data_IF_459759815135
#
_entry.id   IF_459759815135
#
_cell.length_a   1.000
_cell.length_b   1.000
_cell.length_c   1.000
_cell.angle_alpha   90.00
_cell.angle_beta   90.00
_cell.angle_gamma   90.00
#
_symmetry.space_group_name_H-M   'P 1'
#
loop_
_entity.id
_entity.type
_entity.pdbx_description
1 polymer ?
#
# COMPACT_ATOMS: atom_id res chain seq x y z
N UNK A 1 13.64 -9.23 -21.79
CA UNK A 1 13.04 -8.55 -22.57
C UNK A 1 14.04 -6.88 -22.84
N UNK A 2 14.85 -6.10 -21.59
CA UNK A 2 15.29 -5.47 -21.69
C UNK A 2 14.78 -3.76 -21.64
N UNK A 3 13.51 -3.84 -21.65
CA UNK A 3 12.82 -2.31 -22.23
C UNK A 3 13.39 -1.51 -21.73
N UNK A 4 14.11 -1.10 -20.21
CA UNK A 4 14.64 -0.32 -20.02
C UNK A 4 13.56 0.95 -18.86
N UNK A 5 12.17 0.15 -19.19
CA UNK A 5 10.71 0.72 -18.57
C UNK A 5 11.50 0.77 -16.89
N UNK A 6 11.91 0.09 -16.30
CA UNK A 6 12.54 -0.09 -14.61
C UNK A 6 13.19 1.43 -14.55
N UNK A 7 14.24 1.23 -14.94
CA UNK A 7 15.33 1.91 -14.76
C UNK A 7 14.75 3.33 -15.33
N UNK A 8 14.12 3.88 -15.93
CA UNK A 8 13.48 5.40 -16.13
C UNK A 8 13.00 5.57 -15.22
N UNK A 9 12.07 4.71 -14.49
CA UNK A 9 11.13 5.27 -13.96
C UNK A 9 11.97 4.95 -12.22
N UNK A 10 12.60 4.72 -11.96
CA UNK A 10 13.64 5.15 -11.09
C UNK A 10 14.06 6.07 -10.87
N UNK A 11 14.65 6.59 -12.09
CA UNK A 11 15.13 7.56 -12.37
C UNK A 11 14.51 9.45 -12.21
N UNK A 12 14.10 8.91 -13.41
CA UNK A 12 12.82 10.32 -13.47
C UNK A 12 11.34 10.40 -12.78
N UNK A 13 11.09 9.50 -12.43
CA UNK A 13 10.15 9.40 -10.84
C UNK A 13 10.20 9.18 -9.64
N UNK A 14 11.44 8.89 -9.18
CA UNK A 14 11.67 8.75 -7.86
C UNK A 14 13.12 9.94 -7.91
N UNK A 15 13.75 9.71 -8.73
CA UNK A 15 15.27 10.36 -8.49
C UNK A 15 16.14 9.21 -7.50
N UNK A 16 15.96 8.12 -7.73
CA UNK A 16 16.42 7.38 -6.74
C UNK A 16 17.76 6.41 -7.50
N UNK A 17 17.27 6.50 -8.62
CA UNK A 17 18.46 5.71 -9.32
C UNK A 17 19.41 4.39 -9.15
N UNK A 18 18.81 3.52 -8.41
CA UNK A 18 18.84 2.21 -7.52
C UNK A 18 18.82 0.99 -8.74
N UNK A 19 18.11 0.99 -9.67
CA UNK A 19 17.80 0.12 -10.98
C UNK A 19 18.85 0.76 -12.08
N UNK A 20 19.64 0.23 -12.64
CA UNK A 20 20.77 -0.35 -13.91
C UNK A 20 20.73 -0.66 -14.54
N UNK A 21 21.16 -0.79 -16.35
CA UNK A 21 21.86 -1.66 -16.89
C UNK A 21 23.28 -2.30 -16.54
N UNK A 22 23.45 -3.62 -15.91
CA UNK A 22 24.74 -4.21 -15.33
C UNK A 22 25.55 -5.13 -17.15
N UNK A 23 26.72 -5.07 -17.12
CA UNK A 23 27.30 -6.02 -18.24
C UNK A 23 26.83 -5.30 -19.53
N UNK A 24 27.64 -6.29 -20.52
CA UNK A 24 26.96 -5.71 -21.95
C UNK A 24 26.41 -6.75 -22.93
N UNK A 25 25.84 -6.80 -24.06
CA UNK A 25 25.53 -7.93 -24.77
C UNK A 25 24.51 -8.63 -24.34
N UNK A 26 24.88 -10.02 -24.91
CA UNK A 26 23.84 -10.98 -24.16
C UNK A 26 23.82 -11.85 -22.50
N UNK A 27 24.91 -10.83 -21.71
CA UNK A 27 24.93 -11.26 -20.49
C UNK A 27 24.22 -9.64 -19.82
N UNK A 28 23.76 -8.60 -20.49
CA UNK A 28 23.35 -7.31 -19.51
C UNK A 28 22.39 -8.17 -19.14
N UNK A 29 22.24 -7.05 -18.02
CA UNK A 29 20.53 -7.81 -16.75
C UNK A 29 20.50 -6.50 -16.44
N UNK A 30 19.23 -6.43 -15.75
CA UNK A 30 19.04 -5.04 -15.10
C UNK A 30 19.16 -5.77 -13.68
N UNK A 31 19.78 -4.90 -12.65
CA UNK A 31 20.06 -5.08 -11.21
C UNK A 31 20.52 -3.94 -10.40
N UNK A 32 20.28 -3.81 -9.40
CA UNK A 32 20.75 -2.65 -8.21
C UNK A 32 22.15 -3.00 -8.25
N UNK A 33 22.98 -1.72 -7.73
CA UNK A 33 24.43 -1.76 -7.27
C UNK A 33 25.06 -2.56 -6.84
N UNK A 34 26.21 -3.61 -7.68
CA UNK A 34 26.51 -4.58 -6.82
C UNK A 34 25.64 -5.50 -7.22
N UNK A 35 24.88 -6.26 -7.71
CA UNK A 35 23.56 -7.03 -8.25
C UNK A 35 22.91 -7.44 -6.71
N UNK A 36 23.05 -6.10 -5.86
CA UNK A 36 22.47 -6.80 -4.24
C UNK A 36 21.23 -6.91 -4.48
N UNK A 37 20.40 -7.97 -3.53
CA UNK A 37 18.57 -8.09 -3.51
C UNK A 37 19.02 -6.46 -3.13
N UNK A 38 17.22 -6.42 -3.47
CA UNK A 38 16.80 -4.88 -3.55
C UNK A 38 16.42 -4.49 -1.73
N UNK A 39 16.43 -5.42 -1.01
CA UNK A 39 16.23 -4.96 0.23
C UNK A 39 17.94 -4.76 1.01
N UNK A 40 18.65 -4.86 0.37
CA UNK A 40 19.90 -4.57 0.89
C UNK A 40 20.55 -3.66 -0.11
N UNK A 41 19.66 -2.90 -0.68
CA UNK A 41 20.16 -1.33 -1.59
C UNK A 41 19.17 -0.44 -1.24
N UNK A 42 19.65 0.88 -1.54
CA UNK A 42 19.36 2.21 -1.14
C UNK A 42 17.50 2.17 -2.08
N UNK A 43 16.92 1.07 -2.05
CA UNK A 43 15.26 0.82 -2.44
C UNK A 43 14.52 1.17 -1.22
N UNK A 44 13.79 2.46 -1.71
CA UNK A 44 12.81 2.96 -1.03
C UNK A 44 11.40 1.88 -1.07
N UNK A 45 11.78 0.78 -1.89
CA UNK A 45 10.17 -0.05 -2.43
C UNK A 45 9.11 1.14 -2.58
N UNK A 46 9.15 1.73 -3.43
CA UNK A 46 7.86 2.85 -3.87
C UNK A 46 7.30 2.25 -5.32
N UNK A 47 7.54 0.86 -5.51
CA UNK A 47 7.20 0.52 -6.26
C UNK A 47 6.49 0.67 -7.90
N UNK A 48 7.34 1.69 -8.34
CA UNK A 48 6.91 2.30 -9.71
C UNK A 48 7.63 1.43 -11.19
N UNK A 49 8.84 0.93 -10.85
CA UNK A 49 9.20 0.31 -11.66
C UNK A 49 8.40 -0.85 -11.32
N UNK A 50 7.82 -1.62 -10.89
CA UNK A 50 7.24 -2.80 -10.83
C UNK A 50 5.87 -2.60 -11.27
N UNK A 51 5.10 -1.13 -11.40
CA UNK A 51 3.70 -1.03 -11.80
C UNK A 51 4.08 -0.98 -13.47
N UNK A 52 5.56 0.11 -14.36
CA UNK A 52 5.58 -0.28 -15.70
C UNK A 52 6.31 -1.10 -16.01
N UNK A 53 6.18 -2.75 -15.40
CA UNK A 53 6.78 -3.80 -15.91
C UNK A 53 6.06 -4.70 -16.96
N UNK A 54 6.13 -4.73 -18.32
CA UNK A 54 5.25 -4.83 -18.83
C UNK A 54 5.22 -6.70 -18.75
N UNK A 55 5.95 -6.88 -18.36
CA UNK A 55 6.56 -8.82 -18.80
C UNK A 55 6.15 -9.44 -17.43
N UNK A 56 5.99 -8.75 -16.30
CA UNK A 56 6.19 -9.42 -14.86
C UNK A 56 7.49 -9.75 -14.14
N UNK A 57 8.77 -9.29 -15.17
CA UNK A 57 9.78 -9.70 -14.93
C UNK A 57 10.56 -9.00 -13.21
N UNK A 58 9.06 -8.01 -12.80
CA UNK A 58 9.13 -7.22 -11.58
C UNK A 58 7.90 -7.21 -11.21
N UNK A 59 7.63 -7.82 -10.00
CA UNK A 59 6.40 -8.38 -9.56
C UNK A 59 6.19 -7.93 -7.71
N UNK A 60 5.41 -7.31 -7.72
CA UNK A 60 4.80 -6.99 -5.94
C UNK A 60 5.04 -8.40 -5.26
N UNK A 61 5.66 -8.96 -4.84
CA UNK A 61 5.86 -9.78 -3.28
C UNK A 61 4.27 -10.63 -2.73
N UNK A 62 3.58 -9.41 -2.42
CA UNK A 62 2.36 -9.73 -2.06
C UNK A 62 1.11 -10.66 -2.67
N UNK A 63 1.78 -10.48 -4.37
CA UNK A 63 1.15 -11.30 -5.53
C UNK A 63 1.61 -12.66 -5.23
N UNK A 64 2.65 -13.11 -5.17
CA UNK A 64 3.56 -13.83 -5.29
C UNK A 64 3.02 -15.31 -4.61
N UNK A 65 2.71 -16.67 -5.26
CA UNK A 65 2.10 -17.54 -4.25
C UNK A 65 0.98 -17.03 -3.89
N UNK A 66 0.06 -16.28 -4.52
CA UNK A 66 -1.26 -15.88 -3.86
C UNK A 66 -2.34 -16.55 -4.57
N UNK A 67 -2.11 -16.80 -6.33
CA UNK A 67 -2.87 -17.49 -6.99
C UNK A 67 -2.67 -16.50 -8.18
N UNK A 68 -3.68 -17.06 -9.17
CA UNK A 68 -3.82 -15.89 -10.74
C UNK A 68 -4.40 -15.18 -10.83
N UNK A 69 -4.04 -13.84 -11.48
CA UNK A 69 -4.94 -12.38 -11.45
C UNK A 69 -6.33 -12.63 -12.05
N UNK A 70 -7.05 -13.65 -12.68
CA UNK A 70 -8.13 -14.01 -13.42
C UNK A 70 -9.28 -14.31 -12.24
N UNK A 71 -8.35 -15.32 -11.33
CA UNK A 71 -8.84 -15.83 -9.84
C UNK A 71 -9.19 -14.86 -8.74
N UNK A 72 -8.77 -13.65 -8.97
CA UNK A 72 -8.87 -12.41 -8.39
C UNK A 72 -9.83 -11.42 -8.69
N UNK A 73 -10.78 -10.99 -8.03
CA UNK A 73 -11.54 -9.83 -8.05
C UNK A 73 -10.83 -8.49 -7.78
N UNK A 74 -10.71 -7.30 -8.63
CA UNK A 74 -9.96 -6.03 -8.86
C UNK A 74 -11.22 -5.10 -8.27
N UNK A 75 -10.88 -4.41 -7.78
CA UNK A 75 -12.13 -2.78 -7.26
C UNK A 75 -11.31 -2.00 -7.26
N UNK A 76 -11.91 -0.82 -8.01
CA UNK A 76 -11.04 0.48 -8.25
C UNK A 76 -11.29 1.26 -6.48
N UNK A 77 -9.78 1.74 -6.46
CA UNK A 77 -10.11 2.54 -4.75
C UNK A 77 -9.37 3.51 -4.96
N UNK A 78 -9.85 4.86 -4.34
CA UNK A 78 -9.81 5.95 -4.07
C UNK A 78 -8.82 6.04 -2.90
N UNK A 79 -7.29 6.14 -2.63
CA UNK A 79 -6.20 6.64 -1.87
C UNK A 79 -6.87 7.23 -0.53
N UNK A 80 -6.81 7.04 0.56
CA UNK A 80 -7.27 8.42 1.48
C UNK A 80 -6.30 8.48 2.20
N UNK A 81 -4.53 8.42 2.00
CA UNK A 81 -3.48 8.59 2.93
C UNK A 81 -3.21 9.98 2.60
N UNK A 82 -3.47 10.50 1.65
CA UNK A 82 -3.34 12.15 1.76
C UNK A 82 -4.18 12.82 0.28
N UNK A 83 -4.48 13.91 0.66
CA UNK A 83 -5.18 14.96 -0.05
C UNK A 83 -5.35 14.35 -1.88
N UNK A 84 -3.86 13.87 -2.64
CA UNK A 84 -3.51 13.62 -3.42
C UNK A 84 -4.56 12.32 -4.48
N UNK A 85 -5.06 11.70 -3.48
CA UNK A 85 -6.26 11.00 -4.17
C UNK A 85 -5.74 9.77 -5.17
N UNK A 86 -4.86 9.15 -4.87
CA UNK A 86 -3.91 8.14 -6.04
C UNK A 86 -5.17 6.77 -6.09
N UNK A 87 -5.35 6.45 -7.51
CA UNK A 87 -6.37 5.67 -7.72
C UNK A 87 -5.44 4.08 -8.23
N UNK A 88 -6.17 3.01 -7.21
CA UNK A 88 -5.49 1.67 -7.47
C UNK A 88 -6.67 1.02 -7.47
N UNK A 89 -6.26 0.13 -7.91
CA UNK A 89 -6.74 -1.72 -7.82
C UNK A 89 -6.48 -2.27 -6.44
N UNK A 90 -7.43 -3.06 -5.68
CA UNK A 90 -7.42 -3.42 -4.83
C UNK A 90 -7.80 -5.28 -5.08
N UNK A 91 -7.07 -5.82 -4.95
CA UNK A 91 -7.08 -7.17 -5.15
C UNK A 91 -7.74 -8.12 -3.80
N UNK A 92 -8.59 -9.43 -4.10
CA UNK A 92 -9.25 -9.64 -3.37
C UNK A 92 -9.16 -11.17 -3.88
N UNK A 93 -9.41 -12.22 -2.85
CA UNK A 93 -9.65 -13.68 -3.45
C UNK A 93 -11.27 -13.70 -3.08
N UNK A 94 -11.34 -14.71 -4.17
CA UNK A 94 -13.11 -15.45 -3.94
C UNK A 94 -13.64 -15.73 -2.59
N UNK A 95 -13.17 -15.84 -1.32
CA UNK A 95 -13.27 -16.03 -0.11
C UNK A 95 -13.06 -14.42 0.85
N UNK A 96 -12.96 -13.25 -0.05
CA UNK A 96 -12.78 -11.96 0.29
C UNK A 96 -11.36 -11.68 1.00
N UNK A 97 -10.68 -12.77 0.93
CA UNK A 97 -9.10 -12.55 1.42
C UNK A 97 -8.33 -11.00 0.56
N UNK A 98 -7.92 -10.61 1.44
CA UNK A 98 -7.41 -9.74 0.68
C UNK A 98 -5.66 -9.70 0.50
N UNK A 99 -5.51 -9.69 -0.69
CA UNK A 99 -4.37 -10.27 -1.69
C UNK A 99 -3.02 -9.00 -1.67
N UNK A 100 -3.15 -7.77 -2.07
CA UNK A 100 -2.45 -6.96 -2.24
C UNK A 100 -3.03 -5.39 -3.38
N UNK A 101 -2.40 -4.50 -4.19
CA UNK A 101 -2.58 -3.46 -4.87
C UNK A 101 -1.79 -3.83 -5.78
N UNK A 102 -2.01 -2.85 -7.07
CA UNK A 102 -1.49 -2.52 -8.10
C UNK A 102 -2.12 -1.50 -8.51
N UNK A 103 -0.91 -0.47 -8.52
CA UNK A 103 -1.48 1.34 -9.27
C UNK A 103 -2.27 0.84 -10.46
N UNK A 104 -2.97 1.89 -10.61
CA UNK A 104 -4.10 1.99 -11.96
C UNK A 104 -2.93 2.52 -13.19
N UNK A 105 -3.39 2.61 -14.48
CA UNK A 105 -2.45 2.94 -15.54
C UNK A 105 -2.21 4.14 -15.22
N UNK A 106 -1.01 5.17 -15.88
CA UNK A 106 -0.73 6.04 -15.37
C UNK A 106 -1.89 7.25 -15.91
N UNK A 107 -2.17 8.23 -14.90
CA UNK A 107 -2.90 9.12 -15.16
C UNK A 107 -2.66 10.52 -14.56
N UNK A 108 -3.49 11.88 -15.02
CA UNK A 108 -2.90 13.16 -14.35
C UNK A 108 -3.04 12.42 -12.76
N UNK A 109 -1.89 13.39 -12.26
CA UNK A 109 -1.38 13.27 -10.73
C UNK A 109 -0.37 12.45 -10.41
N UNK A 110 -0.30 12.70 -9.26
CA UNK A 110 1.03 11.37 -8.67
C UNK A 110 0.90 9.88 -8.68
N UNK A 111 1.97 9.11 -9.05
CA UNK A 111 1.74 7.96 -9.01
C UNK A 111 1.42 7.36 -7.59
N UNK A 112 0.88 6.73 -7.63
CA UNK A 112 0.85 5.65 -6.23
C UNK A 112 1.59 5.43 -5.16
N UNK A 113 1.73 5.94 -4.00
CA UNK A 113 3.01 5.99 -3.48
C UNK A 113 2.80 4.64 -2.08
N UNK A 114 4.29 4.66 -1.59
CA UNK A 114 4.55 3.44 -0.31
C UNK A 114 3.39 3.40 0.36
N UNK A 115 2.78 4.78 0.78
CA UNK A 115 2.00 4.60 1.84
C UNK A 115 0.66 3.96 1.50
N UNK A 116 0.13 4.20 -0.03
CA UNK A 116 -1.18 3.75 -0.60
C UNK A 116 -0.73 2.29 -0.73
N UNK A 117 0.18 1.82 -0.41
CA UNK A 117 0.66 0.31 -1.04
C UNK A 117 0.51 -0.37 0.18
N UNK A 118 1.67 0.08 0.97
CA UNK A 118 2.33 -0.99 2.62
C UNK A 118 0.70 -0.74 3.34
N UNK A 119 0.23 0.60 3.54
CA UNK A 119 -1.15 1.04 4.28
C UNK A 119 -1.78 0.03 4.52
N UNK A 120 -2.71 -0.54 3.42
CA UNK A 120 -3.13 -1.58 2.76
C UNK A 120 -2.91 -3.08 4.24
N UNK A 121 -1.93 -3.24 4.24
CA UNK A 121 -1.03 -4.10 5.72
C UNK A 121 -1.10 -4.34 6.64
N UNK A 122 -1.90 -2.99 7.13
CA UNK A 122 -2.66 -2.78 8.35
C UNK A 122 -3.46 -3.61 8.75
N UNK A 123 -4.52 -4.22 8.15
CA UNK A 123 -5.66 -5.18 7.91
C UNK A 123 -4.84 -6.10 8.52
N UNK A 124 -4.41 -7.00 8.08
CA UNK A 124 -3.40 -7.84 8.65
C UNK A 124 -2.88 -7.73 9.95
N UNK A 125 -2.48 -6.56 10.62
CA UNK A 125 -2.44 -6.45 11.99
C UNK A 125 -2.61 -7.51 13.05
N UNK A 126 -1.60 -8.15 13.87
CA UNK A 126 -2.55 -9.32 14.61
C UNK A 126 -2.57 -9.09 16.03
N UNK A 127 -2.78 -7.68 16.25
CA UNK A 127 -3.22 -7.45 17.50
C UNK A 127 -3.71 -5.32 17.15
N UNK A 128 -4.99 -5.72 16.39
CA UNK A 128 -6.02 -4.55 16.17
C UNK A 128 -6.76 -4.33 17.51
N UNK A 129 -6.59 -2.83 17.92
CA UNK A 129 -7.31 -2.07 18.86
C UNK A 129 -8.66 -2.27 18.58
N UNK A 130 -9.96 -2.76 19.21
CA UNK A 130 -11.28 -2.46 19.00
C UNK A 130 -11.87 -1.28 19.70
N UNK A 131 -10.82 -0.86 20.40
CA UNK A 131 -11.29 -0.04 21.66
C UNK A 131 -10.00 1.17 21.51
N UNK A 132 -10.15 2.66 21.46
CA UNK A 132 -9.54 3.50 21.85
C UNK A 132 -9.08 3.14 22.94
N UNK A 133 -7.56 3.49 23.16
CA UNK A 133 -7.05 3.39 24.48
C UNK A 133 -6.73 5.01 25.30
N UNK A 134 -7.04 5.33 26.05
CA UNK A 134 -6.66 6.36 26.78
C UNK A 134 -5.89 6.28 28.10
N UNK A 135 -4.97 6.94 28.75
CA UNK A 135 -3.86 6.74 29.65
C UNK A 135 -4.94 7.35 30.81
N UNK A 136 -4.44 6.22 32.11
CA UNK A 136 -5.05 6.89 32.84
C UNK A 136 -4.27 5.83 33.79
N UNK A 137 -3.69 7.21 35.24
CA UNK A 137 -2.91 6.19 36.07
C UNK A 137 -1.48 6.08 35.25
N UNK A 138 -0.97 6.58 34.69
CA UNK A 138 0.07 5.96 33.68
C UNK A 138 -0.12 4.92 32.64
N UNK A 139 -1.39 4.37 32.64
CA UNK A 139 -1.29 2.83 31.77
C UNK A 139 -2.20 3.11 30.65
N UNK A 140 -2.34 2.23 29.78
CA UNK A 140 -3.05 2.45 28.55
C UNK A 140 -4.15 1.69 28.72
N UNK A 141 -5.54 2.18 29.24
CA UNK A 141 -6.57 1.35 29.46
C UNK A 141 -7.53 1.64 28.33
N UNK A 142 -8.39 0.34 27.30
CA UNK A 142 -9.20 0.45 26.75
C UNK A 142 -10.59 1.09 27.32
N UNK A 143 -10.95 2.02 26.11
CA UNK A 143 -12.51 2.93 26.78
C UNK A 143 -13.11 3.04 25.59
N UNK A 144 -14.50 3.46 25.81
CA UNK A 144 -15.54 3.64 24.48
C UNK A 144 -15.50 4.85 23.84
N UNK A 145 -15.50 4.75 22.84
CA UNK A 145 -15.49 6.06 21.38
C UNK A 145 -16.11 7.60 22.51
N UNK A 146 -17.01 7.38 23.18
CA UNK A 146 -17.88 8.45 23.48
C UNK A 146 -17.18 9.07 24.77
N UNK A 147 -16.50 7.79 25.33
CA UNK A 147 -15.35 8.90 26.24
C UNK A 147 -14.20 9.06 25.86
N UNK A 148 -13.60 8.18 24.91
CA UNK A 148 -12.10 8.82 24.14
C UNK A 148 -12.46 9.95 23.31
N UNK A 149 -13.21 10.52 22.83
CA UNK A 149 -13.64 11.40 22.26
C UNK A 149 -14.03 12.85 23.24
N UNK A 150 -14.42 12.95 24.26
CA UNK A 150 -15.25 13.49 25.04
C UNK A 150 -16.06 14.02 25.06
N UNK A 151 -17.50 12.68 24.30
CA UNK A 151 -18.68 13.15 23.33
C UNK A 151 -19.81 12.90 24.12
N UNK A 152 -19.50 11.83 25.42
CA UNK A 152 -20.52 11.43 26.81
C UNK A 152 -21.74 12.27 26.37
N UNK A 153 -21.85 13.57 26.68
CA UNK A 153 -23.03 14.15 27.26
C UNK A 153 -24.06 14.40 25.91
N UNK A 154 -22.83 14.50 24.22
CA UNK A 154 -23.39 15.04 22.91
C UNK A 154 -24.23 13.09 22.85
N UNK A 155 -23.83 12.13 22.90
CA UNK A 155 -24.11 10.85 22.76
C UNK A 155 -25.43 10.86 23.67
N UNK A 156 -25.81 10.84 24.90
CA UNK A 156 -26.78 10.73 25.56
C UNK A 156 -27.95 11.50 24.79
N UNK A 157 -28.00 12.80 24.91
CA UNK A 157 -28.77 14.00 24.33
C UNK A 157 -29.28 13.46 23.09
N UNK A 158 -28.17 12.94 21.88
CA UNK A 158 -28.91 12.21 20.54
C UNK A 158 -29.38 10.93 21.08
N UNK A 159 -29.00 9.82 21.95
CA UNK A 159 -30.04 9.01 22.29
C UNK A 159 -31.42 9.57 22.70
N UNK A 160 -31.45 9.94 24.18
CA UNK A 160 -32.84 10.51 24.32
C UNK A 160 -33.58 11.15 23.09
N UNK A 161 -32.84 12.16 22.28
CA UNK A 161 -34.06 12.94 20.72
C UNK A 161 -34.32 11.37 19.84
N UNK A 162 -33.58 10.49 19.96
CA UNK A 162 -34.08 8.91 19.16
C UNK A 162 -35.07 8.06 19.94
N UNK A 163 -35.17 7.90 20.85
CA UNK A 163 -35.88 7.06 21.57
C UNK A 163 -37.44 7.89 22.15
N UNK A 164 -37.24 8.96 21.74
CA UNK A 164 -38.91 9.53 21.77
C UNK A 164 -38.93 10.11 23.56
N UNK A 165 -38.47 10.36 24.26
CA UNK A 165 -38.13 10.75 25.76
C UNK A 165 -37.88 11.65 25.83
#
# INVERSE_FOLDING_TARGET
ILCGKCVRACVEIKGANVLGFANRGFHTKVTSAFDLPLGESECVYCHNCVAVCPVGALMPKEFSGKGRRFEMKREEITCTFCEAGCQFYLYRKKDGAFVGVAAKEAGAGRPLCLKGRLGLDFIHNPQPSSHPLLKKDGEFVPVEWAEALGIGLIVEKLTRLTSGE
#
